data_IF_639537131097
#
_entry.id   IF_639537131097
#
_cell.length_a   1.000
_cell.length_b   1.000
_cell.length_c   1.000
_cell.angle_alpha   90.00
_cell.angle_beta   90.00
_cell.angle_gamma   90.00
#
_symmetry.space_group_name_H-M   'P 1'
#
loop_
_entity.id
_entity.type
_entity.pdbx_description
1 polymer ?
#
# COMPACT_ATOMS: atom_id res chain seq x y z
N UNK A 1 -1.61 2.97 11.47
CA UNK A 1 -2.75 3.48 10.52
C UNK A 1 -4.26 2.23 10.58
N UNK A 2 -4.80 2.96 10.13
CA UNK A 2 -6.27 2.30 9.80
C UNK A 2 -6.58 1.27 8.81
N UNK A 3 -7.37 0.27 8.99
CA UNK A 3 -7.75 -0.09 7.66
C UNK A 3 -8.60 0.90 6.60
N UNK A 4 -9.33 1.42 6.57
CA UNK A 4 -9.74 2.50 6.32
C UNK A 4 -8.71 3.59 5.46
N UNK A 5 -7.94 4.21 6.49
CA UNK A 5 -6.68 4.74 5.65
C UNK A 5 -5.70 3.76 4.96
N UNK A 6 -5.26 2.59 4.97
CA UNK A 6 -4.55 1.67 4.06
C UNK A 6 -5.28 1.82 3.08
N UNK A 7 -6.85 1.31 2.93
CA UNK A 7 -7.17 1.23 1.49
C UNK A 7 -7.20 2.36 0.83
N UNK A 8 -7.67 3.91 1.32
CA UNK A 8 -6.96 4.85 0.88
C UNK A 8 -5.76 5.26 0.37
N UNK A 9 -4.38 4.61 1.02
CA UNK A 9 -3.20 4.67 1.02
C UNK A 9 -2.94 4.09 -0.50
N UNK A 10 -3.69 3.00 -0.77
CA UNK A 10 -3.32 1.89 -1.75
C UNK A 10 -4.20 2.12 -2.99
N UNK A 11 -4.91 2.93 -2.21
CA UNK A 11 -6.31 3.15 -3.23
C UNK A 11 -7.09 2.12 -4.35
N UNK A 12 -7.37 1.27 -3.24
CA UNK A 12 -8.02 -0.43 -3.51
C UNK A 12 -9.27 -0.24 -2.57
N UNK A 13 -10.21 -0.78 -2.80
CA UNK A 13 -11.58 -0.92 -2.48
C UNK A 13 -11.48 -1.52 -1.17
N UNK A 14 -12.37 -1.34 0.15
CA UNK A 14 -12.48 -2.34 1.11
C UNK A 14 -12.34 -3.50 1.07
N UNK A 15 -13.40 -4.01 0.43
CA UNK A 15 -13.65 -5.60 -0.08
C UNK A 15 -12.93 -5.75 -1.60
N UNK A 16 -11.39 -5.47 -1.44
CA UNK A 16 -10.32 -5.82 -2.48
C UNK A 16 -10.11 -7.20 -1.57
N UNK A 17 -9.33 -7.93 -3.06
CA UNK A 17 -8.57 -8.98 -2.66
C UNK A 17 -7.11 -9.16 -2.49
N UNK A 18 -6.46 -9.81 -1.73
CA UNK A 18 -5.21 -9.99 -1.49
C UNK A 18 -3.99 -9.82 -2.99
N UNK A 19 -4.22 -10.16 -3.75
CA UNK A 19 -3.63 -9.73 -5.14
C UNK A 19 -3.99 -8.38 -5.35
N UNK A 20 -5.06 -7.56 -5.20
CA UNK A 20 -5.29 -6.20 -5.74
C UNK A 20 -4.39 -5.52 -4.40
N UNK A 21 -4.67 -5.95 -3.55
CA UNK A 21 -3.74 -5.41 -2.42
C UNK A 21 -1.96 -5.22 -2.77
N UNK A 22 -1.61 -6.79 -3.48
CA UNK A 22 -0.43 -6.82 -3.91
C UNK A 22 -0.01 -5.70 -4.84
N UNK A 23 -1.09 -6.01 -6.27
CA UNK A 23 -0.74 -4.88 -6.97
C UNK A 23 -0.57 -3.75 -7.04
N UNK A 24 -1.60 -2.84 -6.30
CA UNK A 24 -1.31 -1.77 -6.32
C UNK A 24 -0.47 -1.39 -4.95
N UNK A 25 0.39 -1.90 -4.76
CA UNK A 25 1.13 -1.94 -4.00
C UNK A 25 2.76 -1.77 -4.54
N UNK A 26 2.87 -2.78 -5.44
CA UNK A 26 4.17 -2.40 -6.10
C UNK A 26 3.97 -1.43 -7.42
N UNK A 27 2.73 -0.99 -8.27
CA UNK A 27 2.48 0.00 -8.58
C UNK A 27 3.09 1.24 -7.84
N UNK A 28 2.52 1.63 -6.48
CA UNK A 28 2.82 2.59 -5.96
C UNK A 28 4.09 2.96 -5.49
N UNK A 29 5.00 1.65 -5.04
CA UNK A 29 6.45 1.51 -4.64
C UNK A 29 6.98 1.79 -6.14
N UNK A 30 6.84 0.87 -7.03
CA UNK A 30 7.37 1.70 -8.44
C UNK A 30 7.80 2.92 -8.90
N UNK A 31 6.75 3.85 -8.91
CA UNK A 31 6.67 5.13 -8.92
C UNK A 31 6.89 6.22 -7.92
N UNK A 32 7.19 5.32 -6.52
CA UNK A 32 7.38 7.01 -5.41
C UNK A 32 8.21 6.54 -4.61
N UNK A 33 9.24 5.25 -5.01
CA UNK A 33 10.47 4.92 -4.56
C UNK A 33 11.42 5.68 -4.17
N UNK A 34 12.08 5.87 -3.35
CA UNK A 34 13.73 7.32 -3.20
C UNK A 34 14.39 7.07 -4.58
N UNK A 35 15.04 5.70 -4.74
CA UNK A 35 15.82 5.48 -5.98
C UNK A 35 15.23 5.84 -7.08
N UNK A 36 14.05 6.21 -7.27
CA UNK A 36 13.65 6.79 -8.50
C UNK A 36 12.57 8.22 -8.72
N UNK A 37 13.91 9.02 -7.60
CA UNK A 37 13.06 10.23 -7.05
C UNK A 37 11.71 10.09 -6.57
N UNK A 38 11.71 9.30 -5.95
CA UNK A 38 10.35 9.58 -5.17
C UNK A 38 10.83 9.98 -3.76
N UNK A 39 9.81 9.34 -2.02
CA UNK A 39 9.99 9.99 -1.16
C UNK A 39 10.12 8.93 -0.16
N UNK A 40 10.67 8.69 0.73
CA UNK A 40 10.94 7.52 2.13
C UNK A 40 9.63 7.73 2.68
N UNK A 41 9.17 9.01 3.24
CA UNK A 41 7.87 8.80 3.97
C UNK A 41 6.74 8.23 3.37
N UNK A 42 6.39 8.66 2.05
CA UNK A 42 5.45 7.61 0.56
C UNK A 42 5.90 5.97 0.95
N UNK A 43 6.84 6.40 1.08
CA UNK A 43 7.45 4.60 0.31
C UNK A 43 6.96 3.85 1.56
N UNK A 44 7.31 4.51 3.07
CA UNK A 44 6.91 4.01 4.15
C UNK A 44 5.85 3.73 4.60
N UNK A 45 5.10 4.72 4.17
CA UNK A 45 3.30 4.58 4.07
C UNK A 45 2.81 3.41 3.54
N UNK A 46 2.96 3.41 2.14
CA UNK A 46 2.85 2.46 1.32
C UNK A 46 3.12 0.71 1.74
N UNK A 47 4.26 0.90 2.54
CA UNK A 47 4.37 0.01 3.16
C UNK A 47 3.69 -0.53 4.13
N UNK A 48 3.53 0.34 4.89
CA UNK A 48 2.87 -0.38 6.59
C UNK A 48 1.38 -0.32 5.88
N UNK A 49 0.86 0.10 4.80
CA UNK A 49 -1.02 0.16 4.11
C UNK A 49 -1.11 -1.60 3.46
N UNK A 50 0.27 -2.06 3.15
CA UNK A 50 0.22 -3.21 2.30
C UNK A 50 0.08 -4.19 3.80
N UNK A 51 0.81 -4.05 4.50
CA UNK A 51 0.92 -4.81 5.97
C UNK A 51 0.39 -5.16 6.91
N UNK A 52 -0.94 -3.61 6.67
CA UNK A 52 -1.83 -3.42 7.64
C UNK A 52 -3.17 -4.55 7.42
N UNK A 53 -3.41 -3.86 5.37
CA UNK A 53 -4.67 -4.91 5.11
C UNK A 53 -4.55 -6.80 4.83
N UNK A 54 -3.21 -6.93 4.70
CA UNK A 54 -2.62 -8.42 4.43
C UNK A 54 -2.57 -9.07 5.95
N UNK A 55 -2.71 -8.31 7.17
CA UNK A 55 -2.62 -8.86 8.63
C UNK A 55 -3.66 -9.01 9.10
N UNK A 56 -4.76 -8.25 8.50
CA UNK A 56 -6.39 -8.51 9.04
C UNK A 56 -6.48 -9.97 8.49
N UNK A 57 -5.96 -10.48 7.43
CA UNK A 57 -6.51 -11.51 6.68
C UNK A 57 -6.14 -12.50 6.55
N UNK A 58 -4.87 -12.77 7.53
CA UNK A 58 -4.08 -13.87 8.02
C UNK A 58 -4.77 -14.18 9.45
#
# INVERSE_FOLDING_TARGET
>A
MSVSEACEVLGVAPDCTDDEIVQSHRRLIQKLHPDRGGNDYLAAKINEAKSVLLKRRA
#
